data_IF_615134410008
#
_entry.id   IF_615134410008
#
_cell.length_a   1.000
_cell.length_b   1.000
_cell.length_c   1.000
_cell.angle_alpha   90.00
_cell.angle_beta   90.00
_cell.angle_gamma   90.00
#
_symmetry.space_group_name_H-M   'P 1'
#
loop_
_entity.id
_entity.type
_entity.pdbx_description
1 polymer ?
#
# COMPACT_ATOMS: atom_id res chain seq x y z
N UNK A 1 -25.84 7.99 16.38
CA UNK A 1 -25.06 7.78 16.07
C UNK A 1 -24.21 7.05 14.71
N UNK A 2 -23.71 7.74 14.01
CA UNK A 2 -23.17 7.44 12.40
C UNK A 2 -21.90 6.68 12.66
N UNK A 3 -21.76 5.27 12.90
CA UNK A 3 -20.65 4.73 12.14
C UNK A 3 -20.14 5.00 11.63
N UNK A 4 -18.98 6.14 11.44
CA UNK A 4 -17.75 6.26 10.52
C UNK A 4 -16.82 4.60 10.04
N UNK A 5 -17.76 3.75 9.20
CA UNK A 5 -17.33 2.63 9.10
C UNK A 5 -15.61 3.05 7.86
N UNK A 6 -15.79 4.56 7.44
CA UNK A 6 -14.72 4.87 6.21
C UNK A 6 -13.22 4.76 7.27
N UNK A 7 -13.28 5.35 8.63
CA UNK A 7 -11.90 6.01 9.05
C UNK A 7 -10.56 4.64 8.91
N UNK A 8 -11.33 3.31 9.32
CA UNK A 8 -10.07 2.36 9.25
C UNK A 8 -9.52 1.49 8.41
N UNK A 9 -10.43 2.25 6.48
CA UNK A 9 -10.11 1.30 5.49
C UNK A 9 -8.39 1.96 5.33
N UNK A 10 -8.74 3.19 5.35
CA UNK A 10 -7.41 3.73 4.99
C UNK A 10 -5.89 3.44 5.83
N UNK A 11 -6.08 3.46 7.19
CA UNK A 11 -5.37 2.59 8.22
C UNK A 11 -4.67 1.20 8.17
N UNK A 12 -5.59 0.36 7.51
CA UNK A 12 -5.47 -0.90 7.64
C UNK A 12 -4.24 -1.62 6.00
N UNK A 13 -4.34 -0.09 4.82
CA UNK A 13 -3.58 0.00 3.75
C UNK A 13 -1.85 -0.45 4.16
N UNK A 14 -1.26 -0.06 5.08
CA UNK A 14 -0.23 0.09 5.27
C UNK A 14 0.00 -1.59 5.85
N UNK A 15 -0.60 -1.56 7.18
CA UNK A 15 -0.37 -3.24 7.70
C UNK A 15 -0.61 -4.29 6.49
N UNK A 16 -1.42 -4.24 5.28
CA UNK A 16 -1.86 -5.04 4.68
C UNK A 16 -0.42 -5.21 3.33
N UNK A 17 0.12 -3.97 3.17
CA UNK A 17 1.24 -4.05 2.16
C UNK A 17 2.53 -4.53 3.16
N UNK A 18 3.01 -4.42 4.24
CA UNK A 18 3.81 -5.23 5.26
C UNK A 18 3.58 -6.24 5.14
N UNK A 19 2.11 -6.97 5.32
CA UNK A 19 2.10 -8.22 5.17
C UNK A 19 2.52 -8.84 3.28
N UNK A 20 2.12 -8.37 2.60
CA UNK A 20 2.05 -8.64 1.42
C UNK A 20 3.65 -8.85 1.05
N UNK A 21 5.04 -8.34 1.55
CA UNK A 21 5.93 -7.90 1.82
C UNK A 21 6.97 -8.78 2.18
N UNK A 22 6.20 -9.35 3.49
CA UNK A 22 6.69 -10.27 4.34
C UNK A 22 6.36 -12.08 3.88
N UNK A 23 5.35 -12.05 3.09
CA UNK A 23 4.60 -12.95 2.56
C UNK A 23 5.04 -13.04 0.79
N UNK A 24 5.87 -11.93 0.24
CA UNK A 24 5.84 -12.08 -1.16
C UNK A 24 6.01 -13.01 -1.83
N UNK A 25 7.44 -14.08 -1.41
CA UNK A 25 8.09 -15.36 -1.91
C UNK A 25 7.31 -16.43 -1.68
N UNK A 26 6.76 -16.57 -0.83
CA UNK A 26 5.01 -17.70 -0.77
C UNK A 26 4.10 -17.31 -1.38
N UNK A 27 3.73 -16.16 -1.40
CA UNK A 27 2.69 -16.03 -3.03
C UNK A 27 3.19 -15.96 -4.28
N UNK A 28 4.39 -15.53 -4.58
CA UNK A 28 4.95 -16.30 -5.77
C UNK A 28 4.90 -17.56 -6.24
N UNK A 29 5.46 -18.06 -5.43
CA UNK A 29 5.56 -19.22 -5.51
C UNK A 29 3.79 -20.47 -5.80
N UNK A 30 2.55 -19.90 -4.94
CA UNK A 30 1.42 -20.17 -4.63
C UNK A 30 0.91 -20.03 -5.80
N UNK A 31 1.39 -18.25 -6.91
CA UNK A 31 0.56 -17.95 -7.90
C UNK A 31 1.27 -18.61 -9.26
N UNK A 32 2.67 -18.41 -9.22
CA UNK A 32 3.17 -19.16 -10.55
C UNK A 32 2.90 -20.57 -10.45
N UNK A 33 3.07 -21.58 -9.57
CA UNK A 33 3.23 -23.23 -9.78
C UNK A 33 2.07 -23.71 -9.96
N UNK A 34 1.04 -23.11 -9.55
CA UNK A 34 -0.44 -23.63 -9.76
C UNK A 34 -1.12 -23.19 -11.04
N UNK A 35 -0.62 -23.64 -12.68
CA UNK A 35 -1.24 -23.36 -13.49
C UNK A 35 -2.85 -24.43 -12.98
N UNK A 36 -2.39 -25.07 -12.87
CA UNK A 36 -3.80 -26.06 -12.60
C UNK A 36 -5.49 -25.81 -12.33
N UNK A 37 -5.13 -24.74 -11.52
CA UNK A 37 -6.73 -23.76 -10.89
C UNK A 37 -6.88 -23.07 -11.39
N UNK A 38 -6.37 -22.54 -12.12
CA UNK A 38 -6.54 -21.09 -12.97
C UNK A 38 -7.77 -21.31 -13.88
N UNK A 39 -7.79 -22.38 -14.65
CA UNK A 39 -9.55 -22.50 -15.29
C UNK A 39 -10.55 -22.51 -14.69
N UNK A 40 -10.54 -22.91 -13.55
CA UNK A 40 -12.42 -22.90 -12.80
C UNK A 40 -12.73 -21.96 -12.33
N UNK A 41 -12.14 -20.69 -12.11
CA UNK A 41 -13.36 -19.63 -11.99
C UNK A 41 -13.56 -18.47 -12.98
N UNK A 42 -14.37 -18.32 -13.34
CA UNK A 42 -15.29 -17.34 -14.52
C UNK A 42 -15.04 -15.87 -14.36
N UNK A 43 -14.75 -15.70 -12.62
CA UNK A 43 -14.57 -14.13 -12.64
C UNK A 43 -13.31 -13.87 -11.70
N UNK A 44 -12.86 -14.99 -11.18
CA UNK A 44 -11.47 -14.91 -10.64
C UNK A 44 -9.92 -15.28 -11.47
N UNK A 45 -10.83 -15.87 -12.63
CA UNK A 45 -9.65 -15.32 -14.02
C UNK A 45 -8.72 -14.90 -14.26
N UNK A 46 -9.54 -13.23 -14.37
CA UNK A 46 -9.17 -11.90 -14.45
C UNK A 46 -7.88 -11.58 -13.07
N UNK A 47 -9.20 -11.75 -12.60
CA UNK A 47 -8.10 -11.15 -10.97
C UNK A 47 -6.93 -12.12 -10.98
N UNK A 48 -6.26 -13.17 -10.96
CA UNK A 48 -5.71 -14.66 -10.82
C UNK A 48 -4.79 -14.20 -11.95
N UNK A 49 -5.16 -13.88 -13.48
CA UNK A 49 -4.34 -13.41 -14.49
C UNK A 49 -3.09 -11.72 -13.96
N UNK A 50 -4.59 -11.12 -13.32
CA UNK A 50 -3.62 -9.82 -13.08
C UNK A 50 -2.45 -10.04 -11.90
N UNK A 51 -2.84 -11.02 -10.85
CA UNK A 51 -1.84 -11.57 -9.75
C UNK A 51 -0.59 -12.44 -9.87
N UNK A 52 -0.84 -13.07 -11.25
CA UNK A 52 0.10 -14.08 -12.07
C UNK A 52 1.13 -12.80 -12.88
N UNK A 53 0.24 -11.47 -13.50
CA UNK A 53 1.10 -10.70 -14.18
C UNK A 53 1.95 -9.81 -13.28
N UNK A 54 1.46 -9.48 -12.38
CA UNK A 54 1.91 -9.16 -11.17
C UNK A 54 3.42 -9.65 -10.25
N UNK A 55 3.19 -11.18 -9.97
CA UNK A 55 4.41 -11.47 -9.45
C UNK A 55 5.28 -12.21 -10.62
N UNK A 56 5.05 -12.13 -11.77
CA UNK A 56 6.11 -12.09 -12.72
C UNK A 56 6.38 -11.34 -13.11
N UNK A 57 5.98 -9.79 -12.81
CA UNK A 57 6.76 -8.83 -12.67
C UNK A 57 8.27 -9.13 -12.21
N UNK A 58 9.77 -8.44 -12.71
CA UNK A 58 10.34 -9.16 -11.85
C UNK A 58 10.36 -7.18 -10.59
N UNK A 59 9.73 -6.58 -11.03
CA UNK A 59 10.04 -5.29 -10.30
C UNK A 59 8.64 -5.08 -8.94
N UNK A 60 7.74 -6.41 -9.11
CA UNK A 60 6.75 -6.18 -8.34
C UNK A 60 6.92 -6.50 -6.74
N UNK A 61 8.38 -6.59 -6.42
CA UNK A 61 8.05 -6.51 -4.88
C UNK A 61 8.97 -4.84 -4.57
N UNK A 62 9.55 -4.39 -5.80
CA UNK A 62 10.16 -2.93 -5.96
C UNK A 62 9.12 -2.25 -5.42
N UNK A 63 7.99 -2.33 -6.84
CA UNK A 63 6.81 -1.29 -6.16
C UNK A 63 5.88 -1.52 -4.85
N UNK A 64 6.10 -2.79 -3.87
CA UNK A 64 5.53 -3.26 -3.12
C UNK A 64 6.29 -2.04 -2.10
N UNK A 65 7.80 -2.12 -2.36
CA UNK A 65 8.91 -1.90 -1.13
C UNK A 65 8.57 -0.11 -1.26
N UNK A 66 8.18 0.33 -2.36
CA UNK A 66 8.02 1.73 -2.56
C UNK A 66 6.53 1.80 -2.10
N UNK A 67 5.57 1.59 -2.24
CA UNK A 67 4.82 1.72 -1.38
C UNK A 67 4.14 1.81 -0.13
N UNK A 68 5.24 0.85 0.76
CA UNK A 68 5.41 0.72 2.06
C UNK A 68 5.68 1.97 2.01
N UNK A 69 7.09 2.79 1.48
CA UNK A 69 7.68 4.11 1.97
C UNK A 69 6.91 4.59 2.20
N UNK A 70 5.87 4.78 1.23
CA UNK A 70 4.87 6.14 0.62
C UNK A 70 4.00 6.27 1.84
N UNK A 71 3.17 5.04 2.15
CA UNK A 71 2.10 4.69 3.27
C UNK A 71 2.35 4.91 4.39
N UNK A 72 3.81 4.66 4.57
CA UNK A 72 4.52 4.88 6.01
C UNK A 72 4.08 6.74 6.46
N UNK A 73 4.02 7.46 5.84
CA UNK A 73 4.23 9.10 5.92
C UNK A 73 2.05 9.54 5.44
N UNK A 74 1.44 9.00 4.84
CA UNK A 74 0.24 9.12 4.48
C UNK A 74 -0.26 8.56 5.89
N UNK A 75 -0.50 6.98 6.23
CA UNK A 75 -0.70 6.73 7.55
C UNK A 75 -0.37 7.50 9.08
N UNK A 76 0.84 7.95 8.89
CA UNK A 76 1.19 9.13 10.06
C UNK A 76 0.20 10.45 9.92
N UNK A 77 -0.05 10.90 8.77
CA UNK A 77 -1.12 12.19 8.74
C UNK A 77 -2.56 11.50 8.67
N UNK A 78 -2.90 10.15 8.36
CA UNK A 78 -4.42 10.21 8.68
C UNK A 78 -4.56 10.23 10.28
N UNK A 79 -3.65 9.44 11.23
CA UNK A 79 -3.55 8.99 12.54
C UNK A 79 -3.27 10.52 12.98
N UNK A 80 -2.75 11.31 12.12
CA UNK A 80 -2.96 12.48 12.84
C UNK A 80 -4.33 13.67 12.56
N UNK A 81 -4.89 13.46 11.53
CA UNK A 81 -6.03 13.88 11.24
C UNK A 81 -7.62 13.06 12.28
N UNK A 82 -6.84 12.36 12.52
CA UNK A 82 -8.29 11.56 13.40
C UNK A 82 -8.42 11.39 15.11
N UNK A 83 -7.50 12.66 15.25
CA UNK A 83 -7.73 13.40 16.86
C UNK A 83 -9.39 13.55 16.94
N UNK A 84 -9.68 13.61 18.44
CA UNK A 84 -11.00 14.41 18.45
C UNK A 84 -11.34 15.14 18.32
N UNK A 85 -10.20 16.16 18.12
CA UNK A 85 -10.64 17.49 17.63
C UNK A 85 -9.38 18.02 16.72
N UNK A 86 -9.77 18.28 15.66
CA UNK A 86 -8.42 18.96 14.64
C UNK A 86 -9.63 20.11 13.96
N UNK A 87 -8.59 21.31 14.54
CA UNK A 87 -8.57 22.57 13.73
C UNK A 87 -8.81 22.63 12.56
N UNK A 88 -9.05 23.96 11.73
CA UNK A 88 -8.64 23.93 10.67
C UNK A 88 -7.06 24.24 10.29
N UNK A 89 -6.78 24.86 11.03
CA UNK A 89 -5.42 25.53 11.20
C UNK A 89 -4.68 23.97 11.68
N UNK A 90 -4.81 23.16 12.49
CA UNK A 90 -4.41 21.72 12.18
C UNK A 90 -4.41 20.94 10.75
N UNK A 91 -5.77 21.14 10.32
CA UNK A 91 -5.59 20.74 8.90
C UNK A 91 -4.70 20.95 7.81
N UNK A 92 -4.88 22.02 7.83
CA UNK A 92 -3.75 22.85 6.39
C UNK A 92 -2.60 22.83 7.27
N UNK A 93 -1.94 22.30 8.22
CA UNK A 93 -0.50 22.42 8.86
C UNK A 93 -0.45 20.85 8.39
N UNK A 94 -1.23 19.66 8.64
CA UNK A 94 -1.26 18.46 8.63
C UNK A 94 -1.13 18.11 6.93
N UNK A 95 -1.83 18.90 6.38
CA UNK A 95 -2.18 18.55 5.29
C UNK A 95 -0.95 19.11 4.17
N UNK A 96 -0.39 20.28 4.58
CA UNK A 96 0.71 21.31 4.01
C UNK A 96 2.52 20.49 4.31
N UNK A 97 2.48 19.71 5.57
CA UNK A 97 3.62 18.97 5.96
C UNK A 97 3.77 17.28 5.06
N UNK A 98 2.72 16.82 5.42
CA UNK A 98 2.23 15.70 4.17
C UNK A 98 3.05 15.64 2.93
N UNK A 99 2.04 16.84 2.06
CA UNK A 99 2.78 17.63 1.17
C UNK A 99 4.25 18.41 0.76
N UNK A 100 5.08 18.73 2.13
CA UNK A 100 6.40 18.81 1.78
C UNK A 100 7.24 17.77 1.76
N UNK A 101 6.56 17.00 2.48
CA UNK A 101 7.74 15.27 2.60
C UNK A 101 7.45 14.60 1.52
N UNK A 102 6.28 14.59 1.01
CA UNK A 102 6.41 13.43 -0.33
C UNK A 102 6.84 14.47 -1.75
N UNK A 103 6.73 16.10 -1.67
CA UNK A 103 7.53 16.59 -2.38
C UNK A 103 9.30 16.42 -2.47
N UNK A 104 9.42 16.72 -0.87
CA UNK A 104 10.97 16.00 -0.58
C UNK A 104 11.82 14.63 -1.14
N UNK A 105 11.00 13.60 -0.66
CA UNK A 105 10.99 12.16 -1.16
C UNK A 105 11.46 12.43 -3.02
N UNK A 106 10.36 13.26 -3.55
CA UNK A 106 10.57 13.18 -4.94
C UNK A 106 11.60 13.89 -5.34
N UNK A 107 12.00 14.69 -4.81
CA UNK A 107 13.51 15.35 -5.27
C UNK A 107 14.78 14.43 -4.23
N UNK A 108 14.24 13.45 -3.69
CA UNK A 108 15.39 13.22 -2.93
C UNK A 108 15.73 11.73 -3.68
N UNK A 109 15.15 11.78 -4.70
CA UNK A 109 15.06 10.18 -5.44
C UNK A 109 14.83 8.96 -4.05
N UNK A 110 14.53 8.70 -3.06
CA UNK A 110 14.22 8.28 -1.95
C UNK A 110 13.58 7.35 -2.25
N UNK A 111 13.80 6.41 -2.78
CA UNK A 111 12.43 5.05 -3.23
C UNK A 111 12.24 3.96 -1.91
N UNK A 112 13.28 3.91 -1.36
CA UNK A 112 13.52 2.74 -0.18
C UNK A 112 14.60 2.18 0.10
N UNK A 113 15.26 1.74 1.37
CA UNK A 113 16.47 1.12 0.61
C UNK A 113 16.97 -0.36 0.81
N UNK A 114 15.46 -1.05 1.06
CA UNK A 114 15.55 -2.39 0.91
C UNK A 114 15.84 -2.65 -0.92
N UNK A 115 17.09 -2.72 -1.13
CA UNK A 115 17.58 -3.11 -2.98
C UNK A 115 16.69 -4.19 -3.09
N UNK A 116 15.78 -3.24 -3.88
CA UNK A 116 15.82 -3.63 -6.17
C UNK A 116 17.02 -3.56 -6.31
#
# INVERSE_FOLDING_TARGET
VLLQHINIRWLSLLPSIERLIETYEPLKLYFLNDQTKTKKLTAAADNTQLLTSFFNNPDGSCTLNFLENVLVDIQQAELNLQRTWTTAVDLYRIITNLMKKLEQRLNDKYFGSKTC
#
